data_IF_965638422851
#
_entry.id   IF_965638422851
#
_cell.length_a   1.000
_cell.length_b   1.000
_cell.length_c   1.000
_cell.angle_alpha   90.00
_cell.angle_beta   90.00
_cell.angle_gamma   90.00
#
_symmetry.space_group_name_H-M   'P 1'
#
loop_
_entity.id
_entity.type
_entity.pdbx_description
1 polymer ?
#
# COMPACT_ATOMS: atom_id res chain seq x y z
N UNK A 1 -24.22 -38.26 56.47
CA UNK A 1 -23.21 -38.92 55.01
C UNK A 1 -24.84 -38.62 54.02
N UNK A 2 -24.39 -37.61 52.96
CA UNK A 2 -23.01 -37.79 51.71
C UNK A 2 -22.86 -35.84 52.06
N UNK A 3 -21.43 -35.62 51.52
CA UNK A 3 -21.02 -34.17 51.41
C UNK A 3 -20.54 -34.78 49.61
N UNK A 4 -21.16 -33.65 48.57
CA UNK A 4 -21.56 -33.55 47.90
C UNK A 4 -20.11 -32.64 47.51
N UNK A 5 -19.17 -32.82 47.12
CA UNK A 5 -18.04 -31.40 46.70
C UNK A 5 -18.19 -31.54 45.38
N UNK A 6 -19.04 -30.54 44.60
CA UNK A 6 -18.58 -30.21 43.10
C UNK A 6 -17.24 -29.27 42.87
N UNK A 7 -16.04 -29.46 42.53
CA UNK A 7 -14.72 -29.25 42.11
C UNK A 7 -15.62 -28.44 40.49
N UNK A 8 -15.87 -27.32 40.92
CA UNK A 8 -15.62 -26.56 39.54
C UNK A 8 -14.26 -26.45 39.19
N UNK A 9 -13.96 -27.11 38.31
CA UNK A 9 -12.84 -26.93 37.19
C UNK A 9 -13.53 -26.27 36.23
N UNK A 10 -13.34 -24.51 36.75
CA UNK A 10 -13.40 -24.26 35.51
C UNK A 10 -11.99 -24.01 34.64
N UNK A 11 -12.41 -24.77 33.52
CA UNK A 11 -10.92 -24.59 33.14
C UNK A 11 -11.13 -23.36 32.18
N UNK A 12 -9.57 -22.19 32.57
CA UNK A 12 -9.86 -21.56 32.28
C UNK A 12 -9.32 -21.83 30.67
N UNK A 13 -10.04 -21.85 29.81
CA UNK A 13 -9.65 -21.99 28.27
C UNK A 13 -9.52 -20.40 28.21
N UNK A 14 -8.43 -20.00 27.88
CA UNK A 14 -7.69 -18.58 27.93
C UNK A 14 -7.86 -19.17 26.37
N UNK A 15 -9.00 -18.20 25.52
CA UNK A 15 -8.51 -18.66 23.94
C UNK A 15 -7.55 -17.52 23.60
N UNK A 16 -6.96 -18.64 22.82
CA UNK A 16 -5.85 -17.72 22.34
C UNK A 16 -6.49 -16.80 21.08
N UNK A 17 -6.31 -15.81 21.36
CA UNK A 17 -6.78 -14.43 20.76
C UNK A 17 -5.82 -14.57 19.78
N UNK A 18 -5.84 -15.25 18.78
CA UNK A 18 -4.64 -14.48 17.61
C UNK A 18 -4.36 -13.22 17.63
N UNK A 19 -3.45 -12.68 17.74
CA UNK A 19 -2.80 -11.54 17.67
C UNK A 19 -2.10 -11.43 16.25
N UNK A 20 -3.64 -11.55 15.28
CA UNK A 20 -2.99 -11.07 13.65
C UNK A 20 -2.48 -9.78 13.44
N UNK A 21 -2.28 -9.19 12.05
CA UNK A 21 -1.55 -7.78 11.57
C UNK A 21 -3.17 -7.51 11.37
N UNK A 22 -3.00 -6.23 12.13
CA UNK A 22 -3.39 -5.32 11.65
C UNK A 22 -3.66 -4.46 10.43
N UNK A 23 -4.43 -4.62 9.41
CA UNK A 23 -4.60 -3.98 8.60
C UNK A 23 -4.65 -2.36 8.53
N UNK A 24 -3.76 -1.76 8.15
CA UNK A 24 -3.64 -0.32 8.43
C UNK A 24 -4.05 -0.04 7.42
N UNK A 25 -4.00 -0.21 5.69
CA UNK A 25 -4.42 0.17 4.52
C UNK A 25 -4.98 -0.75 3.91
N UNK A 26 -6.15 -0.59 2.87
CA UNK A 26 -6.46 -1.38 1.66
C UNK A 26 -7.05 -1.21 1.05
N UNK A 27 -7.08 -2.03 -0.54
CA UNK A 27 -7.39 -1.11 -1.66
C UNK A 27 -8.20 -2.46 -2.50
N UNK A 28 -9.31 -2.56 -2.92
CA UNK A 28 -10.07 -3.07 -3.90
C UNK A 28 -9.06 -2.81 -5.40
N UNK A 29 -9.03 -1.80 -5.60
CA UNK A 29 -7.98 -1.48 -7.13
C UNK A 29 -7.15 -0.04 -6.57
N UNK A 30 -5.90 0.39 -7.57
CA UNK A 30 -5.46 1.37 -7.13
C UNK A 30 -5.96 3.22 -7.99
N UNK A 31 -6.00 4.15 -7.03
CA UNK A 31 -6.18 5.21 -7.89
C UNK A 31 -5.44 6.13 -7.26
N UNK A 32 -5.30 7.08 -7.93
CA UNK A 32 -4.05 8.58 -7.76
C UNK A 32 -5.50 9.67 -7.37
N UNK A 33 -5.12 10.61 -6.06
CA UNK A 33 -5.79 12.11 -7.16
C UNK A 33 -6.08 12.57 -8.41
N UNK A 34 -6.59 12.85 -8.24
CA UNK A 34 -7.11 13.97 -10.17
C UNK A 34 -6.19 15.00 -9.65
N UNK A 35 -6.10 15.78 -11.14
CA UNK A 35 -5.81 14.65 -12.20
C UNK A 35 -4.61 14.20 -12.40
N UNK A 36 -3.56 13.76 -11.45
CA UNK A 36 -1.98 12.99 -11.90
C UNK A 36 -2.14 12.16 -13.09
N UNK A 37 -3.32 10.86 -12.76
CA UNK A 37 -2.88 10.03 -13.93
C UNK A 37 -3.07 10.86 -15.49
N UNK A 38 -4.06 11.25 -15.79
CA UNK A 38 -4.69 12.63 -16.57
C UNK A 38 -3.45 13.76 -17.47
N UNK A 39 -2.46 13.61 -16.24
CA UNK A 39 -1.23 14.85 -16.78
C UNK A 39 0.16 13.71 -17.11
N UNK A 40 0.05 12.56 -16.58
CA UNK A 40 1.10 11.74 -17.24
C UNK A 40 1.00 11.30 -18.70
N UNK A 41 -0.65 11.75 -19.09
CA UNK A 41 -0.62 11.38 -20.68
C UNK A 41 -0.34 9.98 -20.88
N UNK A 42 -0.43 8.73 -20.03
CA UNK A 42 -0.01 7.23 -20.06
C UNK A 42 -1.41 7.21 -20.14
N UNK A 43 -1.40 5.43 -20.72
CA UNK A 43 -2.91 4.82 -20.50
C UNK A 43 -2.89 4.72 -19.34
N UNK A 44 -4.25 4.75 -18.62
CA UNK A 44 -4.20 3.96 -17.33
C UNK A 44 -5.36 2.69 -18.16
N UNK A 45 -5.10 1.39 -17.39
CA UNK A 45 -6.08 0.65 -17.16
C UNK A 45 -6.84 0.39 -15.98
N UNK A 46 -8.03 0.25 -15.27
CA UNK A 46 -8.22 0.42 -14.15
C UNK A 46 -8.05 -1.08 -13.89
N UNK A 47 -7.64 -1.63 -12.03
CA UNK A 47 -7.28 -2.62 -12.02
C UNK A 47 -6.15 -3.20 -12.03
N UNK A 48 -5.21 -2.99 -13.54
CA UNK A 48 -4.20 -3.41 -13.77
C UNK A 48 -3.29 -2.79 -13.05
N UNK A 49 -2.85 -1.67 -11.72
CA UNK A 49 -1.73 -1.60 -11.24
C UNK A 49 -2.09 -2.31 -9.93
N UNK A 50 -1.11 -2.73 -9.76
CA UNK A 50 -0.79 -3.94 -8.59
C UNK A 50 0.22 -3.08 -7.34
N UNK A 51 0.14 -3.37 -6.31
CA UNK A 51 0.76 -3.11 -5.37
C UNK A 51 2.36 -4.39 -5.21
N UNK A 52 3.85 -3.89 -5.68
CA UNK A 52 4.99 -5.23 -5.16
C UNK A 52 5.46 -4.49 -4.08
N UNK A 53 5.74 -3.32 -3.42
CA UNK A 53 6.65 -3.23 -2.75
C UNK A 53 5.96 -1.86 -1.83
N UNK A 54 6.52 -2.00 -0.53
CA UNK A 54 5.59 -0.86 0.15
C UNK A 54 6.85 -0.36 1.08
N UNK A 55 7.33 0.84 1.70
CA UNK A 55 8.57 1.19 2.78
C UNK A 55 7.91 3.04 3.50
N UNK A 56 8.84 2.56 4.57
CA UNK A 56 8.04 4.02 5.58
C UNK A 56 9.07 4.62 5.48
N UNK A 57 9.02 6.01 5.08
CA UNK A 57 10.33 7.03 5.36
C UNK A 57 10.21 7.23 7.19
N UNK A 58 11.13 8.00 7.52
CA UNK A 58 11.26 8.46 8.74
C UNK A 58 10.41 9.23 8.96
N UNK A 59 9.60 9.94 8.09
CA UNK A 59 8.31 11.47 8.49
C UNK A 59 7.21 10.60 8.30
N UNK A 60 7.02 9.16 8.14
CA UNK A 60 5.87 8.66 8.00
C UNK A 60 5.21 8.94 6.61
N UNK A 61 5.80 8.80 5.99
CA UNK A 61 5.59 8.65 4.26
C UNK A 61 5.78 6.99 3.81
N UNK A 62 4.27 6.67 3.78
CA UNK A 62 4.51 4.99 3.07
C UNK A 62 4.25 5.75 1.31
N UNK A 63 5.01 4.83 0.97
CA UNK A 63 5.76 5.12 -0.67
C UNK A 63 4.84 3.55 -0.76
N UNK A 64 4.82 3.45 -2.13
CA UNK A 64 3.87 2.90 -2.90
C UNK A 64 4.26 2.26 -4.01
N UNK A 65 5.49 1.06 -4.53
CA UNK A 65 5.40 0.92 -6.10
C UNK A 65 4.58 0.22 -6.93
N UNK A 66 4.22 0.63 -8.04
CA UNK A 66 2.91 0.10 -9.09
C UNK A 66 4.17 -0.24 -10.51
N UNK A 67 4.58 -1.57 -10.53
CA UNK A 67 5.61 -1.65 -11.31
C UNK A 67 4.53 -2.10 -12.55
N UNK A 68 4.78 -1.43 -14.12
CA UNK A 68 4.76 -1.85 -15.32
C UNK A 68 4.64 -3.55 -16.01
N UNK A 69 4.21 -4.13 -14.74
CA UNK A 69 3.76 -5.64 -15.41
C UNK A 69 2.68 -5.71 -16.46
N UNK A 70 1.76 -4.86 -16.02
CA UNK A 70 0.54 -5.24 -17.19
C UNK A 70 0.63 -3.33 -18.13
N UNK A 71 0.10 -3.68 -18.86
CA UNK A 71 -0.21 -2.23 -19.52
C UNK A 71 -1.16 -1.60 -18.89
N UNK A 72 -1.04 -0.01 -19.23
CA UNK A 72 -1.71 0.41 -18.38
C UNK A 72 -1.63 0.88 -16.88
N UNK A 73 -0.41 0.85 -16.68
CA UNK A 73 -0.05 1.52 -14.96
C UNK A 73 0.92 2.73 -15.45
N UNK A 74 0.12 4.00 -15.10
CA UNK A 74 0.81 5.39 -15.67
C UNK A 74 1.87 6.05 -14.77
N UNK A 75 1.47 5.76 -13.51
CA UNK A 75 2.20 6.13 -12.54
C UNK A 75 3.31 5.17 -11.59
N UNK A 76 4.23 4.69 -11.19
CA UNK A 76 5.09 3.68 -10.99
C UNK A 76 5.57 3.83 -9.74
N UNK A 77 5.93 4.57 -8.99
CA UNK A 77 6.08 5.60 -7.41
C UNK A 77 5.11 6.30 -6.89
N UNK A 78 4.70 5.96 -6.44
CA UNK A 78 3.61 6.93 -5.04
C UNK A 78 3.91 7.47 -3.89
N UNK A 79 3.03 7.89 -3.33
CA UNK A 79 3.13 8.48 -1.75
C UNK A 79 1.56 8.16 -1.17
N UNK A 80 1.45 7.51 -0.10
CA UNK A 80 0.20 7.44 0.07
C UNK A 80 -0.57 8.69 0.73
N UNK A 81 -1.92 9.05 0.45
CA UNK A 81 -2.45 9.97 1.34
C UNK A 81 -3.90 9.70 1.82
N UNK A 82 -4.36 10.72 2.72
CA UNK A 82 -5.44 10.23 3.93
C UNK A 82 -6.80 10.47 2.60
N UNK A 83 -6.93 11.01 1.53
CA UNK A 83 -8.05 11.00 0.78
C UNK A 83 -8.53 9.77 0.50
N UNK A 84 -10.15 9.39 0.80
CA UNK A 84 -10.27 8.12 0.45
C UNK A 84 -11.51 7.76 -1.25
N UNK A 85 -11.31 7.41 -1.86
CA UNK A 85 -11.17 6.65 -3.23
C UNK A 85 -12.48 5.90 -2.79
N UNK A 86 -13.43 5.34 -4.02
CA UNK A 86 -14.13 3.98 -3.88
C UNK A 86 -13.47 2.58 -3.64
N UNK A 87 -12.08 2.67 -4.44
CA UNK A 87 -11.03 1.70 -4.05
C UNK A 87 -10.43 1.52 -2.77
N UNK A 88 -10.41 2.41 -2.21
CA UNK A 88 -9.19 2.63 -0.78
C UNK A 88 -8.76 4.54 -0.92
N UNK A 89 -7.52 4.50 -0.11
CA UNK A 89 -7.10 5.83 0.22
C UNK A 89 -6.29 5.96 -1.53
N UNK A 90 -6.37 6.92 -2.00
CA UNK A 90 -5.67 7.63 -2.72
C UNK A 90 -4.11 8.10 -3.03
N UNK A 91 -3.51 7.64 -3.92
CA UNK A 91 -2.08 7.86 -3.97
C UNK A 91 -1.90 8.88 -4.70
N UNK A 92 -0.50 9.62 -4.49
CA UNK A 92 -0.01 10.73 -5.30
C UNK A 92 1.42 10.36 -5.64
N UNK A 93 1.46 10.69 -6.39
CA UNK A 93 2.51 10.69 -8.10
C UNK A 93 4.09 10.50 -6.87
N UNK A 94 4.95 10.42 -6.79
CA UNK A 94 6.21 10.88 -6.39
C UNK A 94 7.14 10.73 -7.05
N UNK A 95 8.46 11.99 -6.96
CA UNK A 95 7.65 13.21 -6.35
C UNK A 95 7.01 14.13 -6.38
N UNK A 96 6.99 13.80 -7.80
CA UNK A 96 5.35 14.67 -8.91
C UNK A 96 5.33 13.95 -9.80
N UNK A 97 4.22 14.44 -10.87
CA UNK A 97 3.16 13.41 -12.37
C UNK A 97 4.23 13.89 -13.33
N UNK A 98 5.38 14.55 -13.24
CA UNK A 98 6.48 14.98 -14.36
C UNK A 98 7.53 13.94 -14.22
N UNK A 99 7.52 13.18 -13.33
CA UNK A 99 8.60 12.29 -13.39
C UNK A 99 7.90 10.53 -13.86
N UNK A 100 6.70 10.45 -14.45
CA UNK A 100 6.18 9.69 -14.58
C UNK A 100 5.54 10.26 -16.32
N UNK A 101 6.01 11.53 -16.63
CA UNK A 101 5.87 11.84 -18.43
C UNK A 101 6.87 11.34 -19.19
N UNK A 102 6.69 11.00 -20.26
CA UNK A 102 7.67 10.36 -21.34
C UNK A 102 7.79 8.71 -21.21
N UNK A 103 8.24 8.43 -22.60
CA UNK A 103 8.86 6.93 -22.21
C UNK A 103 10.77 6.89 -22.80
N UNK A 104 11.04 8.38 -22.58
CA UNK A 104 12.39 8.97 -22.80
C UNK A 104 12.66 8.13 -21.03
N UNK A 105 14.16 8.08 -21.26
CA UNK A 105 14.87 6.72 -19.96
C UNK A 105 15.33 8.09 -19.21
N UNK A 106 14.94 8.99 -18.99
CA UNK A 106 15.63 10.31 -18.34
C UNK A 106 14.23 10.63 -16.90
N UNK A 107 13.17 9.53 -17.21
CA UNK A 107 12.42 9.73 -16.13
C UNK A 107 11.79 8.30 -15.81
N UNK A 108 11.12 7.96 -14.40
CA UNK A 108 10.82 7.05 -14.05
C UNK A 108 9.93 6.06 -14.39
N UNK A 109 10.48 5.22 -14.87
CA UNK A 109 10.19 4.12 -15.98
C UNK A 109 8.97 2.93 -15.37
N UNK A 110 9.64 2.42 -14.48
CA UNK A 110 8.97 1.13 -13.52
C UNK A 110 9.74 0.88 -12.38
N UNK A 111 9.11 0.89 -11.30
CA UNK A 111 9.53 0.94 -9.65
C UNK A 111 9.45 -0.40 -9.20
N UNK A 112 10.22 -1.24 -9.08
CA UNK A 112 9.53 -2.85 -8.90
C UNK A 112 10.24 -3.18 -7.48
N UNK A 113 11.28 -2.38 -6.67
CA UNK A 113 11.30 -2.23 -5.64
C UNK A 113 12.04 -0.84 -4.48
N UNK A 114 11.74 -0.52 -3.08
CA UNK A 114 12.52 0.57 -2.72
C UNK A 114 12.82 0.29 -1.67
N UNK A 115 13.74 0.94 -1.26
CA UNK A 115 14.49 0.78 0.00
C UNK A 115 15.24 2.20 0.88
N UNK A 116 14.79 2.66 2.09
CA UNK A 116 14.83 3.37 2.95
C UNK A 116 15.99 3.01 3.48
N UNK A 117 17.10 4.03 3.91
CA UNK A 117 18.32 3.81 4.58
C UNK A 117 18.60 5.32 5.59
N UNK A 118 19.67 5.48 6.33
CA UNK A 118 19.57 6.30 7.29
C UNK A 118 21.06 6.73 7.04
N UNK A 119 21.63 6.64 6.12
CA UNK A 119 22.79 7.10 5.53
C UNK A 119 22.76 7.47 3.94
N UNK A 120 23.57 8.76 3.77
CA UNK A 120 23.93 8.91 2.28
C UNK A 120 25.08 8.48 2.02
N UNK A 121 25.25 7.71 0.87
CA UNK A 121 26.27 7.50 0.28
C UNK A 121 27.63 8.47 -0.12
#
# INVERSE_FOLDING_TARGET
>A
MKLTVILYIISLVDGINSTGLNVLYQWKYLEWIWPNVALTRKNFTYGNPFIQDVDVDFKSRIFVTTPQWLNGTPITLSTLTDIYGPGGPLLTPYPHWTWHTSDDCDKIISVYRIAVSHYEF
#
